data_IF_990897833667
#
_entry.id   IF_990897833667
#
_cell.length_a   1.000
_cell.length_b   1.000
_cell.length_c   1.000
_cell.angle_alpha   90.00
_cell.angle_beta   90.00
_cell.angle_gamma   90.00
#
_symmetry.space_group_name_H-M   'P 1'
#
loop_
_entity.id
_entity.type
_entity.pdbx_description
1 polymer ?
#
# COMPACT_ATOMS: atom_id res chain seq x y z
N UNK A 1 -7.76 -36.92 -27.46
CA UNK A 1 -6.42 -36.39 -27.89
C UNK A 1 -6.37 -35.34 -28.12
N UNK A 2 -6.52 -33.74 -27.45
CA UNK A 2 -6.23 -32.75 -27.84
C UNK A 2 -4.65 -32.44 -27.52
N UNK A 3 -4.11 -32.00 -28.74
CA UNK A 3 -3.15 -30.65 -28.25
C UNK A 3 -2.92 -29.30 -28.39
N UNK A 4 -2.40 -28.51 -26.85
CA UNK A 4 -2.33 -27.48 -26.72
C UNK A 4 -1.09 -27.07 -27.62
N UNK A 5 -1.48 -26.14 -28.37
CA UNK A 5 -0.22 -25.49 -28.77
C UNK A 5 -0.11 -24.28 -28.44
N UNK A 6 1.62 -24.24 -27.94
CA UNK A 6 1.84 -23.30 -26.76
C UNK A 6 2.08 -21.51 -27.50
N UNK A 7 2.18 -21.04 -26.23
CA UNK A 7 2.22 -19.57 -26.29
C UNK A 7 3.57 -19.31 -26.36
N UNK A 8 3.96 -18.64 -27.77
CA UNK A 8 5.42 -18.18 -28.00
C UNK A 8 5.52 -16.68 -27.42
N UNK A 9 5.39 -15.59 -26.67
CA UNK A 9 6.05 -14.33 -26.85
C UNK A 9 7.50 -14.36 -26.84
N UNK A 10 7.85 -14.23 -27.83
CA UNK A 10 9.40 -14.03 -28.51
C UNK A 10 10.14 -12.83 -27.71
N UNK A 11 10.12 -12.43 -27.01
CA UNK A 11 10.97 -11.06 -26.89
C UNK A 11 12.18 -10.80 -28.18
N UNK A 12 12.00 -10.19 -28.89
CA UNK A 12 12.81 -9.79 -29.67
C UNK A 12 14.23 -8.38 -28.67
N UNK A 13 14.90 -9.01 -28.63
CA UNK A 13 16.53 -8.40 -28.14
C UNK A 13 17.01 -8.08 -29.56
N UNK A 14 17.25 -6.53 -29.81
CA UNK A 14 17.78 -6.23 -31.36
C UNK A 14 19.47 -6.54 -30.62
N UNK A 15 19.96 -7.47 -31.68
CA UNK A 15 21.48 -7.49 -31.38
C UNK A 15 22.01 -6.35 -31.80
N UNK A 16 21.93 -5.57 -32.15
CA UNK A 16 23.04 -4.29 -32.40
C UNK A 16 23.42 -3.57 -31.91
N UNK A 17 22.56 -3.26 -30.44
CA UNK A 17 22.44 -2.06 -29.49
C UNK A 17 23.82 -2.45 -28.07
N UNK A 18 24.16 -4.08 -28.30
CA UNK A 18 24.39 -4.83 -27.10
C UNK A 18 26.12 -4.41 -27.46
N UNK A 19 26.35 -4.25 -28.69
CA UNK A 19 28.01 -4.21 -28.49
C UNK A 19 28.89 -2.72 -28.26
N UNK A 20 28.28 -1.91 -28.35
CA UNK A 20 29.22 -0.47 -28.40
C UNK A 20 28.97 0.28 -26.34
N UNK A 21 27.95 -0.49 -25.57
CA UNK A 21 27.34 0.14 -24.50
C UNK A 21 28.79 -0.35 -23.56
N UNK A 22 30.10 -1.00 -23.71
CA UNK A 22 30.56 -1.78 -22.71
C UNK A 22 32.30 -1.30 -22.77
N UNK A 23 32.39 -0.12 -23.19
CA UNK A 23 34.11 0.83 -23.40
C UNK A 23 34.34 2.59 -23.13
N UNK A 24 33.14 2.90 -22.39
CA UNK A 24 33.77 4.23 -21.59
C UNK A 24 32.47 4.33 -20.38
N UNK A 25 32.91 3.86 -19.42
CA UNK A 25 32.49 5.29 -18.13
C UNK A 25 34.05 5.07 -17.59
N UNK A 26 34.79 6.41 -17.55
CA UNK A 26 35.96 6.98 -16.91
C UNK A 26 35.67 8.34 -16.80
N UNK A 27 34.57 8.61 -15.83
CA UNK A 27 34.49 9.92 -15.27
C UNK A 27 33.47 10.13 -14.23
N UNK A 28 33.23 10.63 -12.79
CA UNK A 28 32.30 10.45 -12.00
C UNK A 28 31.37 11.22 -11.83
N UNK A 29 31.03 12.36 -13.07
CA UNK A 29 30.50 13.60 -12.84
C UNK A 29 29.31 13.88 -13.97
N UNK A 30 28.67 12.68 -14.33
CA UNK A 30 27.60 12.63 -15.65
C UNK A 30 26.72 11.74 -15.00
N UNK A 31 26.14 11.61 -13.92
CA UNK A 31 24.89 10.72 -13.75
C UNK A 31 23.53 11.08 -14.02
N UNK A 32 23.35 10.76 -15.20
CA UNK A 32 22.55 10.92 -15.69
C UNK A 32 21.24 9.83 -15.46
N UNK A 33 20.78 10.08 -14.96
CA UNK A 33 19.53 9.09 -13.70
C UNK A 33 18.87 8.45 -15.38
N UNK A 34 19.35 7.22 -15.58
CA UNK A 34 18.30 6.48 -16.80
C UNK A 34 17.46 5.96 -16.04
N UNK A 35 16.03 6.74 -16.57
CA UNK A 35 14.67 6.46 -15.68
C UNK A 35 14.12 5.84 -16.75
N UNK A 36 14.10 3.94 -16.43
CA UNK A 36 13.93 3.08 -17.20
C UNK A 36 11.91 3.08 -16.77
N UNK A 37 11.82 3.77 -18.20
CA UNK A 37 10.43 3.55 -17.96
C UNK A 37 9.18 1.97 -18.65
N UNK A 38 8.88 1.42 -17.67
CA UNK A 38 8.45 0.25 -17.74
C UNK A 38 6.94 0.20 -18.38
N UNK A 39 6.54 -0.08 -19.38
CA UNK A 39 5.00 -0.05 -19.38
C UNK A 39 4.27 -1.15 -18.55
N UNK A 40 3.21 -0.92 -18.27
CA UNK A 40 2.14 -2.44 -17.24
C UNK A 40 1.82 -2.60 -18.38
N UNK A 41 1.87 -4.11 -18.13
CA UNK A 41 1.36 -5.32 -18.90
C UNK A 41 -0.46 -4.91 -18.90
N UNK A 42 -0.85 -4.64 -17.62
CA UNK A 42 -1.97 -4.52 -17.43
C UNK A 42 -2.41 -2.88 -17.38
N UNK A 43 -3.41 -2.46 -17.32
CA UNK A 43 -4.24 -1.01 -17.04
C UNK A 43 -4.87 -1.39 -16.16
N UNK A 44 -5.45 -0.81 -14.85
CA UNK A 44 -6.77 -0.80 -14.35
C UNK A 44 -7.75 -0.26 -15.40
N UNK A 45 -9.21 -1.13 -15.42
CA UNK A 45 -10.18 -0.77 -15.36
C UNK A 45 -10.90 0.74 -14.81
N UNK A 46 -10.79 1.64 -16.04
CA UNK A 46 -11.74 3.10 -15.21
C UNK A 46 -13.19 3.01 -14.97
N UNK A 47 -13.20 3.21 -13.74
CA UNK A 47 -14.53 3.20 -13.22
C UNK A 47 -15.23 1.45 -13.18
N UNK A 48 -14.94 0.94 -13.50
CA UNK A 48 -15.11 -0.66 -13.63
C UNK A 48 -15.86 -0.71 -11.77
N UNK A 49 -17.47 -1.50 -11.78
CA UNK A 49 -18.14 -1.78 -10.62
C UNK A 49 -18.24 -3.35 -10.24
N UNK A 50 -17.87 -4.00 -9.19
CA UNK A 50 -17.73 -5.35 -8.72
C UNK A 50 -18.95 -5.43 -8.06
N UNK A 51 -20.16 -6.40 -8.46
CA UNK A 51 -21.15 -7.29 -7.76
C UNK A 51 -20.48 -8.66 -7.20
N UNK A 52 -20.44 -8.86 -5.96
CA UNK A 52 -20.06 -10.18 -5.23
C UNK A 52 -21.14 -10.92 -4.56
N UNK A 53 -21.07 -12.06 -4.89
CA UNK A 53 -22.32 -13.10 -4.27
C UNK A 53 -21.92 -14.28 -3.53
N UNK A 54 -22.60 -14.68 -2.55
CA UNK A 54 -22.12 -16.09 -2.08
C UNK A 54 -21.41 -15.65 -1.15
N UNK A 55 -20.20 -16.52 -0.98
CA UNK A 55 -19.02 -16.69 0.30
C UNK A 55 -18.23 -15.02 0.56
N UNK A 56 -18.32 -15.09 -0.94
CA UNK A 56 -17.42 -13.36 -0.80
C UNK A 56 -18.07 -12.27 -0.64
N UNK A 57 -19.44 -12.28 -0.70
CA UNK A 57 -19.93 -11.08 -0.18
C UNK A 57 -20.39 -11.42 1.78
N UNK A 58 -21.00 -12.46 1.90
CA UNK A 58 -20.70 -12.62 3.08
C UNK A 58 -19.38 -12.30 3.97
N UNK A 59 -18.31 -12.55 3.51
CA UNK A 59 -17.25 -12.35 3.78
C UNK A 59 -16.77 -10.72 4.15
N UNK A 60 -17.22 -9.96 2.67
CA UNK A 60 -16.84 -8.70 2.55
C UNK A 60 -17.70 -7.68 3.20
N UNK A 61 -18.95 -8.43 3.71
CA UNK A 61 -19.93 -7.72 4.49
C UNK A 61 -19.14 -7.64 6.10
N UNK A 62 -19.19 -8.66 6.62
CA UNK A 62 -18.19 -8.97 7.56
C UNK A 62 -17.67 -8.42 7.90
N UNK A 63 -16.05 -8.34 7.21
CA UNK A 63 -15.30 -7.24 7.26
C UNK A 63 -15.37 -6.28 7.71
N UNK A 64 -16.60 -5.45 7.01
CA UNK A 64 -17.22 -4.47 7.09
C UNK A 64 -17.46 -4.00 8.34
N UNK A 65 -18.15 -4.79 8.66
CA UNK A 65 -19.36 -4.53 10.12
C UNK A 65 -18.74 -4.84 11.10
N UNK A 66 -17.96 -5.73 11.39
CA UNK A 66 -17.22 -6.30 12.06
C UNK A 66 -15.84 -6.46 13.03
N UNK A 67 -15.10 -5.59 11.46
CA UNK A 67 -13.81 -5.34 11.53
C UNK A 67 -13.55 -3.78 11.40
N UNK A 68 -13.67 -3.18 10.25
CA UNK A 68 -13.51 -1.94 10.09
C UNK A 68 -13.93 -0.65 10.20
N UNK A 69 -15.56 -0.77 10.70
CA UNK A 69 -16.11 0.39 11.17
C UNK A 69 -15.95 0.12 12.79
N UNK A 70 -15.07 -0.63 13.64
CA UNK A 70 -14.94 -1.08 14.82
C UNK A 70 -13.39 -1.12 15.36
N UNK A 71 -12.42 -1.45 14.69
CA UNK A 71 -10.92 -1.62 14.95
C UNK A 71 -10.76 -0.77 15.63
N UNK A 72 -10.54 0.83 14.86
CA UNK A 72 -10.05 1.84 15.57
C UNK A 72 -10.40 2.47 16.84
N UNK A 73 -11.51 1.87 17.32
CA UNK A 73 -11.78 2.40 18.54
C UNK A 73 -12.37 0.95 19.63
N UNK A 74 -12.15 -0.01 18.76
CA UNK A 74 -11.96 -1.59 19.61
C UNK A 74 -10.32 -1.38 20.29
N UNK A 75 -9.06 -0.84 19.52
CA UNK A 75 -8.13 -0.89 19.44
C UNK A 75 -7.41 0.76 19.17
N UNK A 76 -7.64 1.81 20.39
CA UNK A 76 -7.02 2.66 20.15
C UNK A 76 -5.45 3.17 20.08
N UNK A 77 -4.51 1.37 20.66
CA UNK A 77 -3.58 1.45 20.69
C UNK A 77 -2.98 1.81 19.19
N UNK A 78 -3.89 1.70 18.13
CA UNK A 78 -3.22 1.64 16.77
C UNK A 78 -2.63 3.52 16.62
N UNK A 79 -3.39 3.99 17.03
CA UNK A 79 -3.17 5.57 17.08
C UNK A 79 -1.95 6.38 18.64
N UNK A 80 -2.80 6.29 19.64
CA UNK A 80 -2.13 6.20 20.52
C UNK A 80 -0.72 6.43 20.64
N UNK A 81 0.26 4.77 20.23
CA UNK A 81 1.44 4.45 20.03
C UNK A 81 2.41 5.69 20.03
N UNK A 82 1.83 6.78 18.34
CA UNK A 82 2.32 7.68 17.88
C UNK A 82 2.07 8.97 18.53
N UNK A 83 1.15 8.85 19.50
CA UNK A 83 0.86 10.45 20.28
C UNK A 83 1.71 10.17 21.52
N UNK A 84 2.47 8.98 22.31
CA UNK A 84 3.26 8.97 23.64
C UNK A 84 4.41 8.17 22.84
N UNK A 85 4.79 8.29 22.01
CA UNK A 85 6.04 8.06 21.57
C UNK A 85 7.42 8.20 22.32
N UNK A 86 7.27 9.21 22.89
CA UNK A 86 8.31 9.99 23.53
C UNK A 86 8.08 9.41 25.20
N UNK A 87 6.57 9.23 25.25
CA UNK A 87 6.28 9.61 26.94
C UNK A 87 7.56 8.61 27.73
N UNK A 88 7.87 8.40 29.30
CA UNK A 88 8.09 7.65 29.39
C UNK A 88 7.39 7.08 31.28
N UNK A 89 7.45 5.89 31.79
CA UNK A 89 8.36 4.60 31.20
C UNK A 89 7.57 4.70 29.41
N UNK A 90 9.02 4.12 28.99
CA UNK A 90 8.82 3.74 27.20
C UNK A 90 8.06 2.50 27.33
N UNK A 91 7.04 2.43 26.09
CA UNK A 91 6.05 0.95 25.80
C UNK A 91 7.11 0.50 25.30
N UNK A 92 6.66 -1.21 26.27
CA UNK A 92 7.32 -2.21 25.07
C UNK A 92 6.47 -2.58 23.97
N UNK A 93 7.17 -2.26 23.14
CA UNK A 93 6.40 -2.50 21.42
C UNK A 93 7.87 -3.55 20.67
N UNK A 94 6.61 -3.88 19.91
CA UNK A 94 7.09 -5.03 19.07
C UNK A 94 7.84 -3.67 17.23
N UNK A 95 8.83 -4.49 17.10
CA UNK A 95 9.89 -3.58 15.78
C UNK A 95 8.98 -2.76 14.97
N UNK A 96 7.53 -3.53 14.76
CA UNK A 96 6.88 -3.28 13.81
C UNK A 96 5.34 -2.72 13.95
N UNK A 97 5.44 -2.27 15.23
CA UNK A 97 4.05 -1.41 15.54
C UNK A 97 3.41 -0.20 15.50
N UNK A 98 4.10 0.35 14.15
CA UNK A 98 3.59 1.77 13.31
C UNK A 98 3.02 1.18 12.24
N UNK A 99 2.91 -0.56 11.63
CA UNK A 99 2.71 -0.81 10.65
C UNK A 99 1.08 -0.85 10.94
N UNK A 100 0.58 -1.22 12.12
CA UNK A 100 -0.88 -1.47 12.03
C UNK A 100 -1.71 -0.24 11.64
N UNK A 101 -1.43 1.12 11.60
CA UNK A 101 -2.34 1.98 10.94
C UNK A 101 -2.09 2.02 9.42
N UNK A 102 -1.18 1.55 8.81
CA UNK A 102 -0.75 1.16 7.53
C UNK A 102 -1.51 0.23 7.44
N UNK A 103 -1.78 -1.03 7.77
CA UNK A 103 -2.14 -2.13 7.26
C UNK A 103 -4.12 -1.94 7.72
N UNK A 104 -4.41 -1.25 8.90
CA UNK A 104 -6.02 -0.94 8.48
C UNK A 104 -5.91 -0.26 7.24
N UNK A 105 -5.88 1.22 6.93
CA UNK A 105 -5.76 2.01 5.97
C UNK A 105 -6.27 1.39 4.93
N UNK A 106 -5.15 0.57 4.53
CA UNK A 106 -4.90 0.00 3.05
C UNK A 106 -5.98 -1.24 2.63
N UNK A 107 -6.44 -1.77 4.08
CA UNK A 107 -7.67 -2.74 4.36
C UNK A 107 -8.98 -1.73 4.08
N UNK A 108 -9.33 -0.67 4.84
CA UNK A 108 -10.42 -0.34 4.56
C UNK A 108 -10.37 0.38 3.25
N UNK A 109 -9.18 1.31 2.80
CA UNK A 109 -9.47 1.77 1.82
C UNK A 109 -9.66 1.08 0.23
N UNK A 110 -9.54 -0.22 0.26
CA UNK A 110 -9.14 -1.52 -0.40
C UNK A 110 -11.06 -1.80 -0.66
N UNK A 111 -11.35 -1.89 0.84
CA UNK A 111 -12.74 -2.21 1.34
C UNK A 111 -14.02 -1.02 0.47
N UNK A 112 -13.69 0.42 0.70
CA UNK A 112 -14.21 1.31 0.36
C UNK A 112 -14.54 0.96 -1.14
N UNK A 113 -13.37 0.89 -1.96
CA UNK A 113 -13.11 0.83 -3.67
C UNK A 113 -14.27 0.04 -4.21
N UNK A 114 -14.43 -1.54 -3.46
CA UNK A 114 -14.83 -2.85 -4.10
C UNK A 114 -16.84 -2.16 -3.35
N UNK A 115 -17.45 -1.87 -1.99
CA UNK A 115 -18.22 -1.44 -1.81
C UNK A 115 -18.19 0.03 -0.82
N UNK A 116 -18.45 1.29 -1.63
CA UNK A 116 -18.70 2.48 -0.67
C UNK A 116 -19.68 2.32 -0.14
N UNK A 117 -19.19 2.73 1.54
CA UNK A 117 -19.75 2.67 2.64
C UNK A 117 -19.61 4.11 3.25
N UNK A 118 -20.67 5.04 3.49
CA UNK A 118 -20.37 6.43 3.97
C UNK A 118 -19.72 6.24 5.71
N UNK A 119 -20.18 5.18 6.66
CA UNK A 119 -19.77 4.84 7.51
C UNK A 119 -18.15 4.59 7.75
N UNK A 120 -17.87 4.03 6.52
CA UNK A 120 -16.63 3.81 6.64
C UNK A 120 -15.67 4.58 5.95
N UNK A 121 -16.21 5.53 5.02
CA UNK A 121 -15.31 6.86 4.49
C UNK A 121 -15.27 8.05 5.37
N UNK A 122 -16.73 8.28 6.38
CA UNK A 122 -16.61 8.90 7.69
C UNK A 122 -15.70 8.54 8.46
N UNK A 123 -15.24 7.10 8.90
CA UNK A 123 -14.24 6.27 9.27
C UNK A 123 -12.55 6.56 9.13
N UNK A 124 -12.60 6.60 7.86
CA UNK A 124 -11.27 6.74 6.72
C UNK A 124 -10.92 7.84 7.12
N UNK A 125 -11.88 9.28 7.07
CA UNK A 125 -11.55 10.58 6.96
C UNK A 125 -11.13 10.98 8.51
N UNK A 126 -12.00 10.44 9.54
CA UNK A 126 -11.18 10.81 11.09
C UNK A 126 -9.84 9.51 11.36
N UNK A 127 -9.64 8.88 10.60
CA UNK A 127 -8.44 7.77 10.86
C UNK A 127 -7.21 8.74 10.68
N UNK A 128 -7.23 9.47 9.38
CA UNK A 128 -6.53 9.55 8.96
C UNK A 128 -6.41 11.14 9.08
N UNK A 129 -7.25 12.13 9.22
CA UNK A 129 -7.28 13.31 10.05
C UNK A 129 -5.79 13.36 11.36
N UNK A 130 -6.37 11.96 12.42
CA UNK A 130 -5.98 11.83 13.72
C UNK A 130 -4.27 11.13 13.22
N UNK A 131 -4.26 10.17 12.52
CA UNK A 131 -2.95 9.89 12.06
C UNK A 131 -1.87 11.08 11.28
N UNK A 132 -2.55 11.87 10.55
CA UNK A 132 -1.85 12.96 10.28
C UNK A 132 -1.45 13.86 11.27
N UNK A 133 -2.19 14.22 12.25
CA UNK A 133 -2.47 15.03 13.11
C UNK A 133 -1.05 14.44 14.39
N UNK A 134 -0.59 13.39 14.23
CA UNK A 134 0.41 12.72 15.11
C UNK A 134 1.80 12.82 14.53
N UNK A 135 1.91 13.56 13.58
CA UNK A 135 3.24 13.28 12.46
C UNK A 135 3.90 14.62 13.10
N UNK A 136 5.60 14.37 13.19
CA UNK A 136 5.90 15.51 13.56
C UNK A 136 6.66 16.26 12.77
N UNK A 137 7.42 17.68 12.77
CA UNK A 137 7.28 18.60 12.40
C UNK A 137 8.26 18.31 11.24
N UNK A 138 9.02 17.68 10.93
CA UNK A 138 10.01 17.43 10.29
C UNK A 138 9.55 16.02 8.94
N UNK A 139 8.37 15.64 9.92
CA UNK A 139 7.64 14.17 8.85
C UNK A 139 8.04 13.05 9.03
N UNK A 140 8.50 12.83 10.93
CA UNK A 140 8.70 11.66 11.34
C UNK A 140 7.19 11.21 11.90
N UNK A 141 6.90 10.21 11.34
CA UNK A 141 5.65 9.22 12.19
C UNK A 141 5.75 7.86 12.03
N UNK A 142 6.26 7.65 13.18
CA UNK A 142 6.28 6.44 13.96
C UNK A 142 6.16 6.90 15.58
N UNK A 143 5.87 5.15 15.91
CA UNK A 143 5.64 5.35 17.56
C UNK A 143 6.89 4.96 18.32
N UNK A 144 8.14 5.04 17.82
CA UNK A 144 9.49 4.96 18.53
C UNK A 144 10.53 6.28 19.04
N UNK A 145 10.52 6.73 19.96
CA UNK A 145 11.52 7.77 20.49
C UNK A 145 12.19 8.37 19.23
N UNK A 146 11.90 9.53 19.19
CA UNK A 146 12.81 10.52 18.26
C UNK A 146 14.16 11.48 18.68
#
# INVERSE_FOLDING_TARGET
>A
MLRLRGWGAQARCDPGVAGELLKRCRSHKDKEIFVMSVSLAFQRPKGARYAFHGTMEKRLAANLEHWLLIAPQANPAMLEMFRDRDRLPRRDLVPWAGEFAGKYLTSAVLCYRLTPDERLRAQLDRFVDELIGVQDADGYLGPFPR
#
